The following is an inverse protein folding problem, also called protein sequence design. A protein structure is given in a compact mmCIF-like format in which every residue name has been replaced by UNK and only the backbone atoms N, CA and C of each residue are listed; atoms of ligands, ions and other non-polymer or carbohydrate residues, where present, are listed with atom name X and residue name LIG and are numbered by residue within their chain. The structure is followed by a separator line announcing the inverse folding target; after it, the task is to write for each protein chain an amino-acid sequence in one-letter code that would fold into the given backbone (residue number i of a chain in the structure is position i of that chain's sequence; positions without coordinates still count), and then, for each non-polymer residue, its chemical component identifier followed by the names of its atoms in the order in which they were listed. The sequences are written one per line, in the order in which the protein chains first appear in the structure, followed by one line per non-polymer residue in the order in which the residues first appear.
data_IF_429530561329
#
_entry.id   IF_429530561329
#
_cell.length_a   1.000
_cell.length_b   1.000
_cell.length_c   1.000
_cell.angle_alpha   90.00
_cell.angle_beta   90.00
_cell.angle_gamma   90.00
#
_symmetry.space_group_name_H-M   'P 1'
#
loop_
_entity.id
_entity.type
_entity.pdbx_description
1 polymer ?
#
# COMPACT_ATOMS: atom_id res chain seq x y z
N UNK A 1 14.08 27.16 -17.02
CA UNK A 1 13.43 27.74 -15.88
C UNK A 1 12.85 28.73 -16.11
N UNK A 2 12.86 29.94 -16.48
CA UNK A 2 11.45 31.24 -17.35
C UNK A 2 10.24 30.40 -17.68
N UNK A 3 10.92 29.74 -18.97
CA UNK A 3 9.82 28.78 -19.73
C UNK A 3 9.09 27.36 -19.09
N UNK A 4 9.68 26.85 -18.00
CA UNK A 4 9.00 25.98 -17.24
C UNK A 4 7.74 26.98 -16.03
N UNK A 5 8.25 27.76 -15.85
CA UNK A 5 7.63 29.10 -14.39
C UNK A 5 6.82 29.55 -14.82
N UNK A 6 6.63 29.87 -16.46
CA UNK A 6 5.37 30.44 -17.19
C UNK A 6 4.55 28.93 -17.44
N UNK A 7 4.69 28.04 -17.89
CA UNK A 7 4.36 26.69 -18.32
C UNK A 7 3.82 26.45 -16.62
N UNK A 8 4.03 26.22 -15.55
CA UNK A 8 3.68 25.80 -14.11
C UNK A 8 2.22 26.67 -13.95
N UNK A 9 2.50 28.03 -14.00
CA UNK A 9 1.86 29.21 -14.05
C UNK A 9 0.40 28.99 -14.60
N UNK A 10 0.56 28.87 -16.41
CA UNK A 10 -0.94 28.62 -16.72
C UNK A 10 -1.67 27.24 -16.32
N UNK A 11 -0.84 26.41 -16.07
CA UNK A 11 -1.45 24.99 -15.39
C UNK A 11 -2.05 24.93 -14.21
N UNK A 12 -2.03 26.32 -13.20
CA UNK A 12 -2.97 26.80 -11.98
C UNK A 12 -4.12 27.07 -12.80
N UNK A 13 -5.03 26.03 -11.41
CA UNK A 13 -6.05 26.68 -11.05
C UNK A 13 -6.43 27.96 -10.57
N UNK A 14 -7.42 28.93 -10.77
CA UNK A 14 -7.18 30.10 -10.44
C UNK A 14 -7.71 29.77 -8.39
N UNK A 15 -7.26 30.62 -7.74
CA UNK A 15 -7.11 30.02 -6.25
C UNK A 15 -8.12 31.22 -5.36
N UNK A 16 -9.24 30.87 -6.36
CA UNK A 16 -10.39 31.88 -5.56
C UNK A 16 -11.42 31.17 -5.09
N UNK A 17 -11.24 29.76 -4.09
CA UNK A 17 -12.08 28.86 -3.46
C UNK A 17 -10.94 27.94 -2.86
N UNK A 18 -11.22 27.20 -1.69
CA UNK A 18 -10.56 26.24 -1.13
C UNK A 18 -10.15 25.20 -1.77
N UNK A 19 -10.98 24.58 -2.62
CA UNK A 19 -10.97 23.58 -3.42
C UNK A 19 -10.03 23.31 -4.44
N UNK A 20 -9.79 24.87 -5.40
CA UNK A 20 -8.85 24.80 -6.17
C UNK A 20 -7.52 25.29 -5.82
N UNK A 21 -7.23 25.76 -4.33
CA UNK A 21 -6.17 25.58 -3.76
C UNK A 21 -5.48 24.33 -3.21
N UNK A 22 -6.78 23.55 -3.15
CA UNK A 22 -6.21 22.14 -2.72
C UNK A 22 -5.34 21.29 -4.09
N UNK A 23 -6.52 21.69 -5.09
CA UNK A 23 -5.63 20.99 -6.29
C UNK A 23 -4.26 21.51 -6.56
N UNK A 24 -4.27 22.73 -6.67
CA UNK A 24 -2.99 23.33 -6.72
C UNK A 24 -2.05 22.91 -5.69
N UNK A 25 -2.27 22.46 -4.70
CA UNK A 25 -1.36 22.11 -3.72
C UNK A 25 -1.10 20.56 -4.25
N UNK A 26 -2.22 19.74 -4.24
CA UNK A 26 -1.81 18.49 -5.09
C UNK A 26 -0.68 18.34 -5.98
N UNK A 27 -1.10 19.31 -6.99
CA UNK A 27 0.32 19.09 -7.86
C UNK A 27 1.35 19.61 -7.77
N UNK A 28 2.27 19.96 -6.64
CA UNK A 28 3.11 20.78 -5.94
C UNK A 28 3.80 19.53 -5.77
N UNK A 29 3.50 18.09 -5.44
CA UNK A 29 3.49 17.04 -4.99
C UNK A 29 4.32 15.84 -5.81
N UNK A 30 3.49 16.33 -7.41
CA UNK A 30 4.15 15.73 -8.33
C UNK A 30 5.23 16.33 -9.20
N UNK A 31 6.60 15.18 -9.50
CA UNK A 31 7.39 16.09 -9.92
C UNK A 31 7.73 15.05 -11.17
N UNK A 32 8.38 15.82 -12.30
CA UNK A 32 8.96 15.16 -13.13
C UNK A 32 10.51 15.04 -13.72
N UNK A 33 10.48 13.88 -13.80
CA UNK A 33 12.22 13.55 -13.92
C UNK A 33 12.93 13.24 -15.02
N UNK A 34 12.57 13.58 -16.43
CA UNK A 34 12.25 12.75 -17.77
C UNK A 34 11.82 12.31 -18.24
N UNK A 35 10.84 11.02 -18.31
CA UNK A 35 9.74 10.56 -18.66
C UNK A 35 9.41 9.93 -17.62
N UNK A 36 9.95 9.72 -16.73
CA UNK A 36 9.51 9.43 -14.88
C UNK A 36 8.76 10.24 -14.65
N UNK A 37 7.38 9.87 -13.49
CA UNK A 37 6.61 10.64 -12.90
C UNK A 37 6.98 10.21 -11.24
N UNK A 38 7.13 11.24 -10.39
CA UNK A 38 7.26 11.25 -8.82
C UNK A 38 6.20 11.70 -8.05
N UNK A 39 6.04 11.01 -7.05
CA UNK A 39 5.35 11.86 -5.95
C UNK A 39 6.42 12.40 -4.79
N UNK A 40 6.95 13.24 -4.19
CA UNK A 40 7.64 13.49 -3.10
C UNK A 40 6.88 13.68 -1.76
N UNK A 41 7.73 12.90 -0.92
CA UNK A 41 6.47 12.66 -0.09
C UNK A 41 7.33 13.78 0.86
N UNK A 42 7.89 14.93 0.77
CA UNK A 42 7.97 16.25 1.04
C UNK A 42 9.04 17.48 1.11
N UNK A 43 8.79 18.54 0.80
CA UNK A 43 10.07 19.26 0.62
C UNK A 43 10.37 19.88 1.25
N UNK A 44 12.08 20.73 1.25
CA UNK A 44 12.71 19.70 0.39
C UNK A 44 13.26 18.79 0.72
N UNK A 45 13.21 18.03 2.12
CA UNK A 45 13.58 17.03 2.29
C UNK A 45 13.86 15.71 2.14
N UNK A 46 12.58 15.04 2.00
CA UNK A 46 12.50 14.47 1.21
C UNK A 46 12.30 13.71 -0.55
N UNK A 47 12.87 12.22 -0.98
CA UNK A 47 12.52 12.04 -1.80
C UNK A 47 11.09 11.76 -2.06
N UNK A 48 11.36 10.57 -3.04
CA UNK A 48 10.28 9.56 -3.61
C UNK A 48 10.11 8.51 -2.97
N UNK A 49 9.45 8.08 -1.51
CA UNK A 49 8.94 6.94 -1.16
C UNK A 49 8.08 6.01 -1.40
N UNK A 50 8.49 4.84 -1.34
CA UNK A 50 7.41 3.99 -1.65
C UNK A 50 6.06 4.08 -1.18
N UNK A 51 6.43 4.14 -0.04
CA UNK A 51 4.46 3.96 1.07
C UNK A 51 3.99 5.43 0.97
N UNK A 52 4.79 6.26 0.95
CA UNK A 52 4.48 7.90 0.52
C UNK A 52 3.50 7.95 -0.41
N UNK A 53 4.38 7.91 -1.55
CA UNK A 53 3.80 7.48 -3.29
C UNK A 53 2.52 6.51 -3.27
N UNK A 54 2.50 5.76 -2.79
CA UNK A 54 1.01 4.89 -3.04
C UNK A 54 0.15 5.01 -2.24
N UNK A 55 0.12 5.20 -0.67
CA UNK A 55 -0.80 6.45 0.36
C UNK A 55 -1.46 6.77 -0.20
N UNK A 56 -0.61 8.33 -1.10
CA UNK A 56 -1.04 9.59 -1.28
C UNK A 56 -1.63 10.09 -2.96
N UNK A 57 -1.10 8.84 -3.82
CA UNK A 57 -1.60 9.31 -5.16
C UNK A 57 -2.62 8.69 -5.32
N UNK A 58 -3.53 8.27 -4.97
CA UNK A 58 -5.39 8.23 -5.31
C UNK A 58 -5.68 9.45 -4.75
N UNK A 59 -5.47 10.28 -3.43
CA UNK A 59 -5.58 11.78 -2.67
C UNK A 59 -4.92 12.78 -4.22
N UNK A 60 -3.72 12.88 -4.40
CA UNK A 60 -3.15 13.87 -5.04
C UNK A 60 -3.71 13.52 -6.89
N UNK A 61 -4.01 12.26 -7.47
CA UNK A 61 -4.81 12.63 -8.68
C UNK A 61 -6.12 12.21 -8.62
N UNK A 62 -6.57 11.14 -8.43
CA UNK A 62 -8.21 10.43 -8.63
C UNK A 62 -9.08 11.13 -8.10
N UNK A 63 -8.80 11.72 -6.52
CA UNK A 63 -9.88 12.22 -6.17
C UNK A 63 -9.94 13.89 -6.68
N UNK A 64 -8.98 14.30 -7.76
CA UNK A 64 -9.32 15.46 -8.12
C UNK A 64 -9.02 15.49 -10.13
N UNK A 65 -10.41 13.95 -10.77
CA UNK A 65 -10.29 13.75 -11.81
C UNK A 65 -9.23 13.18 -12.77
N UNK A 66 -7.61 13.67 -12.09
CA UNK A 66 -6.74 13.82 -13.13
C UNK A 66 -6.45 11.80 -13.16
N UNK A 67 -6.91 10.88 -13.94
CA UNK A 67 -6.46 9.70 -14.00
C UNK A 67 -5.40 9.42 -14.51
N UNK A 68 -5.06 10.09 -15.88
CA UNK A 68 -3.61 10.46 -16.68
C UNK A 68 -2.40 10.61 -15.37
N UNK A 69 -2.57 11.45 -14.52
CA UNK A 69 -1.71 11.56 -13.99
C UNK A 69 -1.12 10.48 -13.23
N UNK A 70 -2.24 9.92 -12.11
CA UNK A 70 -2.53 8.54 -11.39
C UNK A 70 -1.38 7.69 -12.24
N UNK A 71 -2.04 7.19 -13.79
CA UNK A 71 -1.00 6.29 -14.60
C UNK A 71 0.10 6.69 -14.60
N UNK A 72 0.51 7.49 -15.04
CA UNK A 72 1.89 8.20 -15.58
C UNK A 72 2.65 7.70 -14.02
N UNK A 73 2.45 8.17 -13.02
CA UNK A 73 2.99 7.89 -11.77
C UNK A 73 3.45 6.30 -11.44
N UNK A 74 2.20 5.44 -11.49
CA UNK A 74 1.79 4.19 -11.48
C UNK A 74 2.70 3.61 -12.63
N UNK A 75 3.38 4.07 -13.67
CA UNK A 75 4.17 3.09 -14.83
C UNK A 75 5.36 3.74 -14.58
N UNK A 76 5.69 5.04 -13.19
CA UNK A 76 7.22 4.79 -12.43
C UNK A 76 7.21 2.93 -11.52
N UNK A 77 6.13 3.55 -10.88
CA UNK A 77 5.99 2.73 -10.02
C UNK A 77 5.89 1.13 -10.11
N UNK A 78 5.41 0.62 -11.70
CA UNK A 78 5.06 -0.35 -11.85
C UNK A 78 7.46 -1.02 -12.35
N UNK A 79 8.07 -0.08 -13.08
CA UNK A 79 9.31 -0.14 -12.99
C UNK A 79 10.00 -0.30 -11.43
N UNK A 80 9.83 0.35 -10.38
CA UNK A 80 10.27 0.22 -9.28
C UNK A 80 9.81 -1.15 -8.53
N UNK A 81 8.66 -1.51 -8.50
CA UNK A 81 7.87 -2.59 -8.10
C UNK A 81 8.87 -3.87 -8.73
N UNK A 82 8.97 -3.83 -10.44
CA UNK A 82 9.14 -4.93 -11.06
C UNK A 82 10.93 -5.19 -10.90
N UNK A 83 11.64 -3.86 -11.08
CA UNK A 83 13.43 -3.99 -10.39
C UNK A 83 13.30 -4.86 -8.77
N UNK A 84 12.71 -4.30 -8.03
CA UNK A 84 12.75 -5.17 -6.83
C UNK A 84 12.46 -6.19 -6.63
N UNK A 85 11.00 -6.93 -7.11
CA UNK A 85 10.89 -8.34 -7.25
C UNK A 85 11.85 -9.12 -8.12
N UNK A 86 12.19 -8.58 -8.75
CA UNK A 86 13.26 -9.45 -9.93
C UNK A 86 14.80 -9.74 -9.03
N UNK A 87 15.35 -8.63 -8.05
CA UNK A 87 16.12 -8.25 -7.80
C UNK A 87 17.20 -7.89 -9.06
N UNK A 88 16.51 -6.49 -9.38
CA UNK A 88 17.30 -6.00 -10.67
C UNK A 88 17.84 -4.59 -9.95
N UNK A 89 18.56 -4.25 -10.76
CA UNK A 89 18.91 -2.46 -10.13
C UNK A 89 18.16 -1.40 -10.29
N UNK A 90 17.62 -0.71 -9.51
CA UNK A 90 16.55 0.29 -9.31
C UNK A 90 17.03 1.03 -10.55
N UNK A 91 16.71 1.43 -11.42
CA UNK A 91 16.48 2.09 -12.82
C UNK A 91 15.39 3.33 -12.47
N UNK A 92 14.59 3.53 -11.38
CA UNK A 92 13.79 4.73 -10.98
C UNK A 92 14.42 4.64 -10.03
N UNK A 93 13.74 6.52 -9.27
CA UNK A 93 14.40 6.87 -7.51
C UNK A 93 13.13 6.76 -6.69
N UNK A 94 12.14 5.48 -6.82
CA UNK A 94 11.46 5.73 -5.54
C UNK A 94 12.27 4.75 -4.42
N UNK A 95 12.28 5.16 -3.21
CA UNK A 95 13.24 4.71 -1.97
C UNK A 95 11.83 3.86 -1.30
N UNK A 96 12.88 2.46 -0.66
CA UNK A 96 12.28 1.98 0.55
C UNK A 96 11.16 1.14 0.24
N UNK A 97 11.65 0.87 -0.61
CA UNK A 97 10.39 -0.56 -1.73
C UNK A 97 10.74 -1.79 -0.69
N UNK A 98 11.47 -2.29 -0.08
CA UNK A 98 12.29 -3.10 0.99
C UNK A 98 11.06 -2.80 2.19
N UNK A 99 10.54 -2.07 2.49
CA UNK A 99 9.29 -2.28 3.67
C UNK A 99 7.94 -3.16 3.36
N UNK A 100 7.94 -3.50 4.59
CA UNK A 100 7.34 -4.84 4.13
C UNK A 100 5.41 -4.69 3.79
N UNK A 101 5.23 -3.53 4.05
CA UNK A 101 3.60 -2.92 3.72
C UNK A 101 3.62 -1.80 2.22
N UNK A 102 4.59 -1.77 2.06
CA UNK A 102 4.92 -1.02 0.40
C UNK A 102 3.73 -1.71 -0.42
N UNK A 103 4.37 -2.96 -0.94
CA UNK A 103 3.36 -4.11 -1.85
C UNK A 103 2.18 -4.14 -1.84
N UNK A 104 1.84 -4.20 -0.50
CA UNK A 104 0.42 -3.91 0.16
C UNK A 104 -0.70 -2.70 0.01
N UNK A 105 0.77 -1.50 0.19
CA UNK A 105 -0.37 -0.23 -0.63
C UNK A 105 -0.29 0.16 -1.92
N UNK A 106 0.66 -0.54 -2.72
CA UNK A 106 0.30 -0.72 -4.05
C UNK A 106 -0.73 -1.45 -4.32
N UNK A 107 -1.03 -2.40 -3.92
CA UNK A 107 -2.53 -3.24 -4.20
C UNK A 107 -3.98 -2.09 -3.65
N UNK A 108 -3.79 -1.90 -2.91
CA UNK A 108 -4.55 -1.06 -2.18
C UNK A 108 -4.68 0.46 -3.22
N UNK A 109 -4.04 0.42 -3.76
CA UNK A 109 -3.66 2.18 -4.62
C UNK A 109 -4.45 1.95 -5.84
N UNK A 110 -3.81 0.25 -6.66
CA UNK A 110 -4.22 -0.19 -7.71
C UNK A 110 -6.13 -0.20 -6.90
N UNK A 111 -6.02 -0.86 -6.49
CA UNK A 111 -7.87 -1.12 -6.29
C UNK A 111 -8.86 0.55 -5.81
N UNK A 112 -7.92 1.72 -5.51
CA UNK A 112 -8.65 2.74 -5.46
C UNK A 112 -8.83 3.51 -7.10
N UNK A 113 -8.11 3.06 -7.97
CA UNK A 113 -8.03 3.41 -9.33
C UNK A 113 -9.51 2.39 -10.08
N UNK A 114 -9.35 0.97 -9.67
CA UNK A 114 -10.29 0.32 -10.15
C UNK A 114 -12.08 0.72 -9.45
N UNK A 115 -11.80 1.70 -8.35
CA UNK A 115 -13.24 2.33 -7.99
C UNK A 115 -13.48 3.44 -9.07
N UNK A 116 -12.48 3.99 -9.34
CA UNK A 116 -12.61 5.25 -10.36
C UNK A 116 -13.00 5.28 -11.52
N UNK A 117 -12.36 4.19 -12.45
CA UNK A 117 -12.09 3.61 -13.93
C UNK A 117 -13.50 2.53 -13.76
N UNK A 118 -12.68 1.35 -14.46
CA UNK A 118 -13.97 0.09 -14.38
C UNK A 118 -12.91 -1.03 -13.76
N UNK A 119 -13.59 -2.36 -13.27
CA UNK A 119 -12.55 -3.27 -13.43
C UNK A 119 -12.05 -4.14 -14.02
N UNK A 120 -12.82 -4.15 -15.42
CA UNK A 120 -12.11 -4.53 -16.66
C UNK A 120 -10.78 -3.54 -17.06
N UNK A 121 -11.11 -2.04 -17.22
CA UNK A 121 -9.59 -1.70 -17.12
C UNK A 121 -8.51 -1.60 -16.03
N UNK A 122 -8.78 -1.64 -15.24
CA UNK A 122 -7.96 -2.11 -13.77
C UNK A 122 -7.32 -3.36 -14.27
N UNK A 123 -8.00 -4.33 -14.34
CA UNK A 123 -7.43 -5.57 -14.97
C UNK A 123 -6.62 -5.67 -15.61
N UNK A 124 -6.96 -5.20 -17.16
CA UNK A 124 -6.55 -4.96 -18.62
C UNK A 124 -5.07 -4.50 -17.91
N UNK A 125 -4.48 -3.31 -17.05
CA UNK A 125 -3.64 -2.48 -16.76
C UNK A 125 -3.09 -3.19 -15.93
N UNK A 126 -3.78 -3.69 -14.81
CA UNK A 126 -2.64 -3.72 -13.92
C UNK A 126 -2.91 -5.60 -13.25
N UNK A 127 -3.56 -6.04 -14.00
CA UNK A 127 -3.97 -7.63 -13.49
C UNK A 127 -2.51 -8.05 -13.34
N UNK A 128 -1.60 -8.22 -14.38
CA UNK A 128 -0.23 -8.96 -14.40
C UNK A 128 0.61 -8.40 -13.35
N UNK A 129 0.66 -7.06 -13.24
CA UNK A 129 0.84 -6.29 -11.67
C UNK A 129 1.14 -6.69 -10.79
N UNK A 130 -0.64 -7.27 -10.28
CA UNK A 130 -1.23 -7.51 -9.17
C UNK A 130 -0.47 -9.00 -9.24
N UNK A 131 -1.02 -9.84 -9.82
CA UNK A 131 -1.01 -11.34 -9.99
C UNK A 131 1.18 -11.56 -9.18
N UNK A 132 2.23 -10.34 -9.96
CA UNK A 132 3.43 -10.06 -9.41
C UNK A 132 3.87 -10.24 -8.58
N UNK A 133 2.85 -9.46 -7.50
CA UNK A 133 2.72 -9.12 -6.39
C UNK A 133 2.13 -9.95 -5.55
N UNK A 134 1.49 -10.55 -5.81
CA UNK A 134 0.91 -11.87 -5.14
C UNK A 134 1.43 -13.10 -5.04
N UNK A 135 2.30 -13.56 -5.96
CA UNK A 135 3.24 -14.50 -5.93
C UNK A 135 4.32 -14.15 -5.24
N UNK A 136 4.82 -13.26 -5.74
CA UNK A 136 5.95 -12.83 -4.70
C UNK A 136 5.80 -13.02 -3.46
N UNK A 137 4.99 -12.44 -2.79
CA UNK A 137 4.86 -12.27 -1.48
C UNK A 137 4.48 -14.35 -0.45
N UNK A 138 3.77 -14.35 -1.44
CA UNK A 138 3.52 -15.82 -1.42
C UNK A 138 4.11 -16.93 -1.28
N UNK A 139 5.48 -16.81 -2.13
CA UNK A 139 6.76 -17.51 -2.39
C UNK A 139 7.57 -17.14 -1.24
N UNK A 140 7.46 -16.54 0.00
CA UNK A 140 8.66 -15.84 1.01
C UNK A 140 9.52 -15.15 0.46
N UNK A 141 9.85 -14.28 -0.97
CA UNK A 141 10.82 -13.69 -1.71
C UNK A 141 10.80 -12.30 -0.61
N UNK A 142 10.22 -11.95 -0.05
CA UNK A 142 10.28 -10.72 0.23
C UNK A 142 11.71 -10.58 1.67
N UNK A 143 12.42 -9.40 1.91
CA UNK A 143 13.30 -9.70 2.73
C UNK A 143 12.81 -9.56 4.26
N UNK A 144 11.72 -9.02 4.38
CA UNK A 144 11.48 -8.20 5.79
C UNK A 144 9.63 -9.09 6.50
N UNK A 145 9.17 -9.88 4.91
CA UNK A 145 7.67 -10.32 5.03
C UNK A 145 7.60 -12.11 5.05
N UNK A 146 6.92 -12.53 5.82
CA UNK A 146 7.20 -14.31 5.78
C UNK A 146 5.56 -14.59 5.61
N UNK A 147 4.88 -15.02 5.42
CA UNK A 147 4.03 -15.80 5.31
C UNK A 147 3.62 -17.25 5.94
N UNK A 148 3.01 -17.04 7.08
CA UNK A 148 3.24 -18.05 8.32
C UNK A 148 2.15 -19.25 7.80
N UNK A 149 1.99 -20.21 7.93
CA UNK A 149 1.04 -21.89 7.79
C UNK A 149 -0.30 -21.23 8.40
N UNK A 150 -0.42 -20.04 9.35
CA UNK A 150 -1.97 -20.12 9.82
C UNK A 150 -2.50 -18.56 8.28
N UNK A 151 -1.17 -18.49 7.28
CA UNK A 151 -2.26 -17.29 6.80
C UNK A 151 -1.64 -16.10 7.01
N UNK A 152 -1.26 -15.39 8.15
CA UNK A 152 -0.85 -14.11 8.64
C UNK A 152 0.74 -13.87 8.07
N UNK A 153 1.09 -12.23 7.80
CA UNK A 153 2.11 -12.08 7.53
C UNK A 153 2.96 -11.65 8.44
N UNK A 154 4.10 -12.37 9.13
CA UNK A 154 5.24 -12.40 9.85
C UNK A 154 6.20 -11.06 9.40
N UNK A 155 6.07 -9.99 10.03
CA UNK A 155 7.13 -8.48 9.77
C UNK A 155 8.45 -8.57 10.84
N UNK A 156 9.56 -8.59 10.64
CA UNK A 156 10.51 -8.19 11.38
C UNK A 156 11.06 -7.23 11.67
N UNK A 157 11.16 -6.33 12.57
CA UNK A 157 11.02 -4.80 12.64
C UNK A 157 11.49 -5.02 13.97
N UNK A 158 12.48 -6.07 14.62
CA UNK A 158 13.45 -5.68 15.44
C UNK A 158 14.55 -4.49 15.62
N UNK A 159 15.42 -4.72 14.76
CA UNK A 159 16.44 -3.66 14.51
C UNK A 159 16.32 -3.06 13.35
N UNK A 160 14.74 -2.65 12.93
CA UNK A 160 14.81 -1.70 11.68
C UNK A 160 13.37 -1.25 12.17
N UNK A 161 12.99 0.09 11.70
CA UNK A 161 11.61 0.35 11.74
C UNK A 161 11.19 0.60 10.47
N UNK A 162 10.47 -0.67 10.66
CA UNK A 162 9.90 -1.10 9.30
C UNK A 162 8.04 -0.70 8.53
N UNK A 163 7.22 -0.38 9.58
CA UNK A 163 6.46 0.69 9.30
C UNK A 163 6.13 2.20 8.63
N UNK A 164 4.88 2.89 9.32
CA UNK A 164 4.77 4.24 9.15
C UNK A 164 5.40 4.34 10.55
N UNK A 165 5.20 3.74 11.36
CA UNK A 165 5.73 4.36 12.58
C UNK A 165 7.46 4.18 13.10
N UNK A 166 7.81 5.00 12.23
CA UNK A 166 9.13 4.68 11.72
C UNK A 166 10.35 5.48 12.72
N UNK A 167 9.75 6.28 13.93
CA UNK A 167 10.73 6.82 14.57
C UNK A 167 12.02 6.26 15.26
N UNK A 168 13.57 6.97 15.15
CA UNK A 168 13.97 6.06 15.78
C UNK A 168 14.79 7.10 16.65
N UNK A 169 15.27 6.50 17.91
CA UNK A 169 16.02 6.90 18.74
C UNK A 169 17.73 6.19 18.97
N UNK A 170 18.70 6.79 18.82
CA UNK A 170 20.35 6.16 18.77
C UNK A 170 19.68 5.12 17.71
N UNK A 171 19.34 5.55 16.73
CA UNK A 171 19.49 4.22 15.44
C UNK A 171 19.04 3.23 15.76
N UNK A 172 18.08 3.07 16.72
CA UNK A 172 16.81 1.87 16.86
C UNK A 172 15.43 2.75 17.18
N UNK A 173 14.62 1.65 16.61
CA UNK A 173 13.25 1.84 16.60
C UNK A 173 12.59 2.07 18.09
N UNK A 174 11.99 3.84 18.15
CA UNK A 174 11.51 3.82 19.44
C UNK A 174 10.57 2.68 19.76
N UNK A 175 9.42 2.13 19.43
CA UNK A 175 8.56 0.86 18.68
C UNK A 175 8.98 0.23 18.05
N UNK A 176 9.52 -1.02 18.31
CA UNK A 176 10.27 -1.86 17.98
C UNK A 176 8.86 -2.90 17.56
N UNK A 177 8.45 -3.03 16.40
CA UNK A 177 6.94 -3.70 15.99
C UNK A 177 7.86 -4.86 15.17
N UNK A 178 7.55 -5.91 15.98
CA UNK A 178 7.91 -7.84 14.98
C UNK A 178 6.89 -8.10 15.62
N UNK A 179 6.46 -9.46 14.65
CA UNK A 179 5.33 -10.43 14.58
C UNK A 179 4.60 -9.97 13.51
N UNK A 180 3.02 -10.59 14.07
CA UNK A 180 1.99 -9.76 13.56
C UNK A 180 1.58 -8.84 13.62
N UNK A 181 1.62 -8.04 12.44
CA UNK A 181 1.62 -6.39 12.95
C UNK A 181 0.32 -5.84 12.05
N UNK A 182 -0.64 -5.53 12.88
CA UNK A 182 -2.58 -5.41 12.45
C UNK A 182 -2.74 -4.83 11.82
N UNK A 183 -2.03 -3.76 11.06
CA UNK A 183 -2.33 -3.33 9.65
C UNK A 183 -2.04 -3.39 8.72
N UNK A 184 -0.76 -4.62 9.09
CA UNK A 184 -0.20 -5.35 7.61
C UNK A 184 -1.07 -6.55 7.12
N UNK A 185 -1.45 -7.35 8.29
CA UNK A 185 -2.47 -8.25 7.95
C UNK A 185 -3.84 -8.06 7.67
N UNK A 186 -4.42 -6.33 7.75
CA UNK A 186 -5.67 -6.28 7.80
C UNK A 186 -5.80 -5.40 6.16
N UNK A 187 -4.48 -4.98 5.35
CA UNK A 187 -4.00 -4.38 4.05
C UNK A 187 -3.77 -6.34 3.19
N UNK A 188 -3.21 -7.20 3.88
CA UNK A 188 -2.76 -7.91 2.88
C UNK A 188 -4.12 -8.79 2.97
N UNK A 189 -5.31 -8.70 3.99
CA UNK A 189 -6.94 -9.57 3.86
C UNK A 189 -7.06 -8.66 2.36
N UNK A 190 -6.89 -7.73 2.77
CA UNK A 190 -7.79 -6.62 1.63
C UNK A 190 -7.10 -7.29 0.68
N UNK A 191 -5.47 -7.44 0.14
CA UNK A 191 -5.10 -7.88 -1.02
C UNK A 191 -5.28 -9.06 -1.50
N UNK A 192 -5.44 -9.94 -0.77
CA UNK A 192 -6.03 -11.20 -1.08
C UNK A 192 -7.69 -11.07 -1.64
N UNK A 193 -8.61 -10.77 -1.06
CA UNK A 193 -9.71 -10.40 -1.66
C UNK A 193 -10.02 -10.04 -2.78
N UNK A 194 -9.37 -8.43 -2.92
CA UNK A 194 -9.31 -7.42 -3.73
C UNK A 194 -9.18 -8.58 -4.74
N UNK A 195 -7.79 -8.72 -5.13
CA UNK A 195 -6.83 -9.81 -6.22
C UNK A 195 -7.91 -11.01 -6.82
N UNK A 196 -8.00 -11.70 -5.97
CA UNK A 196 -8.50 -13.02 -5.92
C UNK A 196 -10.19 -12.00 -6.89
N UNK A 197 -11.28 -11.77 -6.58
CA UNK A 197 -12.32 -10.84 -7.47
C UNK A 197 -11.38 -10.57 -8.82
N UNK A 198 -10.91 -9.63 -8.75
CA UNK A 198 -10.43 -8.78 -9.99
C UNK A 198 -9.66 -10.23 -10.69
N UNK A 199 -9.20 -11.05 -10.68
CA UNK A 199 -9.09 -12.22 -11.23
C UNK A 199 -9.48 -12.99 -11.97
N UNK A 200 -10.32 -12.87 -11.06
CA UNK A 200 -12.02 -14.42 -11.08
C UNK A 200 -12.69 -14.12 -12.21
N UNK A 201 -12.89 -12.51 -12.29
CA UNK A 201 -13.83 -11.64 -13.43
C UNK A 201 -13.22 -11.92 -14.49
N UNK A 202 -11.53 -12.41 -14.84
CA UNK A 202 -10.84 -12.10 -15.97
C UNK A 202 -10.61 -13.68 -16.19
N UNK A 203 -11.62 -14.70 -15.76
CA UNK A 203 -11.13 -15.90 -16.04
C UNK A 203 -9.78 -17.02 -15.41
N UNK A 204 -9.27 -16.08 -14.56
CA UNK A 204 -7.59 -16.50 -14.40
C UNK A 204 -8.62 -17.23 -12.84
N UNK A 205 -8.92 -18.09 -12.43
CA UNK A 205 -9.61 -19.19 -11.51
C UNK A 205 -8.56 -19.59 -10.89
N UNK A 206 -7.43 -20.51 -11.16
CA UNK A 206 -6.74 -21.31 -10.67
C UNK A 206 -5.60 -19.96 -9.32
N UNK A 207 -5.32 -19.36 -9.83
CA UNK A 207 -4.76 -18.00 -8.60
C UNK A 207 -5.75 -17.89 -7.76
N UNK A 208 -7.03 -17.19 -8.30
CA UNK A 208 -8.00 -16.47 -7.71
C UNK A 208 -8.59 -17.54 -6.90
N UNK A 209 -8.57 -18.60 -6.80
CA UNK A 209 -9.22 -19.66 -6.31
C UNK A 209 -8.12 -19.71 -4.83
N UNK A 210 -7.18 -20.05 -5.56
CA UNK A 210 -5.79 -20.16 -4.12
C UNK A 210 -5.48 -18.84 -3.51
N UNK A 211 -5.91 -17.69 -3.88
CA UNK A 211 -6.28 -16.53 -3.19
C UNK A 211 -7.10 -16.32 -2.42
N UNK A 212 -8.41 -16.85 -2.83
CA UNK A 212 -9.93 -16.64 -1.89
C UNK A 212 -9.47 -17.77 -0.85
N UNK A 213 -8.80 -19.03 -1.17
CA UNK A 213 -8.87 -19.88 -0.04
C UNK A 213 -7.81 -19.59 1.22
N UNK A 214 -6.77 -18.71 0.35
CA UNK A 214 -5.94 -18.40 1.54
C UNK A 214 -6.44 -16.97 2.46
N UNK A 215 -7.38 -16.08 1.73
CA UNK A 215 -8.34 -15.16 2.32
C UNK A 215 -9.14 -15.37 3.44
N UNK A 216 -9.81 -16.43 2.99
CA UNK A 216 -10.68 -17.09 4.58
C UNK A 216 -9.67 -17.38 5.41
N UNK A 217 -8.74 -18.36 5.34
CA UNK A 217 -7.70 -18.91 6.65
C UNK A 217 -7.27 -17.73 7.29
N UNK A 218 -6.69 -16.70 6.66
CA UNK A 218 -6.30 -15.19 6.73
C UNK A 218 -6.83 -14.42 7.76
N UNK A 219 -8.23 -14.10 7.28
CA UNK A 219 -9.45 -13.73 8.10
C UNK A 219 -9.69 -14.22 9.40
N UNK A 220 -9.97 -15.92 9.25
CA UNK A 220 -9.87 -16.57 10.40
C UNK A 220 -9.15 -16.42 11.47
N UNK A 221 -7.86 -16.72 10.97
CA UNK A 221 -6.70 -16.07 11.48
C UNK A 221 -6.47 -15.09 12.19
N UNK A 222 -6.96 -13.83 11.53
CA UNK A 222 -6.78 -12.87 12.19
C UNK A 222 -7.39 -12.36 13.21
N UNK A 223 -8.48 -12.70 13.49
CA UNK A 223 -9.56 -12.94 14.50
C UNK A 223 -8.90 -13.53 15.49
N UNK A 224 -8.18 -14.62 15.57
CA UNK A 224 -7.72 -15.92 16.49
C UNK A 224 -6.77 -14.71 16.74
N UNK A 225 -6.21 -14.13 16.49
CA UNK A 225 -4.63 -14.01 16.50
C UNK A 225 -4.86 -11.92 17.16
N UNK A 226 -5.99 -11.20 16.97
CA UNK A 226 -5.47 -10.14 17.30
C UNK A 226 -7.11 -9.16 17.85
N UNK A 227 -7.90 -10.41 18.39
CA UNK A 227 -9.31 -10.19 19.15
C UNK A 227 -8.89 -10.12 20.38
N UNK A 228 -8.85 -9.38 21.05
CA UNK A 228 -8.49 -9.78 22.57
C UNK A 228 -10.03 -10.10 23.19
N UNK A 229 -10.37 -10.43 24.71
CA UNK A 229 -10.83 -10.93 25.43
C UNK A 229 -11.95 -9.13 25.77
N UNK A 230 -11.23 -8.14 25.38
CA UNK A 230 -12.03 -7.15 25.57
C UNK A 230 -13.15 -6.56 24.61
N UNK A 231 -12.97 -7.40 23.16
CA UNK A 231 -13.45 -6.90 21.92
C UNK A 231 -13.02 -5.76 21.51
N UNK A 232 -11.26 -5.46 21.96
CA UNK A 232 -10.52 -4.87 20.93
C UNK A 232 -9.41 -5.37 20.35
N UNK A 233 -8.80 -5.03 19.23
CA UNK A 233 -7.45 -5.30 18.71
C UNK A 233 -6.31 -4.92 19.17
N UNK A 234 -5.34 -5.76 19.21
CA UNK A 234 -3.85 -5.86 19.74
C UNK A 234 -3.45 -5.13 18.29
N UNK A 235 -2.26 -4.31 18.91
CA UNK A 235 -1.21 -3.44 17.79
C UNK A 235 -0.34 -4.44 16.81
N UNK A 236 -0.27 -5.75 17.70
CA UNK A 236 0.97 -6.36 17.36
C UNK A 236 1.08 -7.79 17.89
N UNK A 237 0.94 -8.86 17.55
CA UNK A 237 1.47 -10.21 17.95
C UNK A 237 3.00 -10.64 17.99
N UNK A 238 3.96 -10.99 18.76
CA UNK A 238 5.15 -11.81 18.51
C UNK A 238 5.38 -12.92 19.62
N UNK A 239 4.74 -14.00 19.30
CA UNK A 239 4.68 -15.57 20.09
C UNK A 239 3.83 -14.99 21.46
N UNK A 240 4.36 -15.10 22.22
CA UNK A 240 3.51 -15.08 23.48
C UNK A 240 3.48 -13.30 24.07
N UNK A 241 4.17 -12.51 23.30
CA UNK A 241 4.31 -11.08 23.46
C UNK A 241 2.94 -10.50 22.98
N UNK A 242 2.15 -9.76 23.54
CA UNK A 242 1.08 -8.99 22.83
C UNK A 242 1.09 -7.71 23.03
N UNK A 243 0.60 -6.69 22.20
CA UNK A 243 0.84 -4.92 22.49
C UNK A 243 -0.24 -4.59 22.32
N UNK A 244 -0.46 -4.47 23.62
CA UNK A 244 -2.57 -3.97 24.26
C UNK A 244 -2.49 -2.72 23.72
N UNK A 245 -1.74 -1.87 23.34
CA UNK A 245 -2.25 -0.28 23.05
C UNK A 245 -3.02 -0.12 22.07
N UNK A 246 -3.58 1.20 22.27
CA UNK A 246 -4.64 1.22 21.78
C UNK A 246 -4.24 2.33 20.35
N UNK A 247 -4.00 2.30 19.10
CA UNK A 247 -3.23 2.71 18.33
C UNK A 247 -4.13 2.88 17.12
N UNK A 248 -4.41 3.99 15.61
CA UNK A 248 -5.25 4.77 14.98
C UNK A 248 -5.09 2.91 13.71
N UNK A 249 -3.50 1.96 14.38
CA UNK A 249 -3.45 0.94 13.00
C UNK A 249 -4.42 0.44 12.93
N UNK A 250 -5.48 0.05 14.34
CA UNK A 250 -6.58 -0.33 13.97
C UNK A 250 -7.53 -0.28 13.22
N UNK A 251 -8.24 1.07 12.86
CA UNK A 251 -8.60 2.00 12.00
C UNK A 251 -8.69 1.13 10.53
N UNK A 252 -7.54 0.94 9.83
CA UNK A 252 -7.21 -0.05 8.77
C UNK A 252 -8.27 -1.49 8.60
N UNK A 253 -8.70 -1.97 10.04
CA UNK A 253 -9.67 -3.18 9.70
C UNK A 253 -10.40 -2.93 9.13
N UNK A 254 -11.11 -1.48 9.64
CA UNK A 254 -12.57 -1.11 9.23
C UNK A 254 -12.80 -0.28 8.21
N UNK A 255 -11.66 0.29 7.78
CA UNK A 255 -11.70 1.18 7.01
C UNK A 255 -11.15 0.77 5.12
N UNK A 256 -10.93 -0.48 5.04
CA UNK A 256 -10.64 -1.18 4.09
C UNK A 256 -11.79 -1.58 3.41
N UNK A 257 -11.96 -1.58 2.15
CA UNK A 257 -12.89 -2.56 1.19
C UNK A 257 -13.25 -3.70 1.77
N UNK A 258 -12.42 -4.69 2.06
CA UNK A 258 -12.39 -5.90 2.28
C UNK A 258 -12.11 -5.96 3.75
N UNK A 259 -12.77 -6.05 4.52
CA UNK A 259 -12.52 -5.92 6.27
C UNK A 259 -12.71 -7.62 6.96
N UNK A 260 -12.11 -7.76 7.91
CA UNK A 260 -12.44 -8.92 8.29
C UNK A 260 -13.85 -9.09 9.05
N UNK A 261 -14.95 -10.07 9.12
CA UNK A 261 -15.87 -9.94 9.50
C UNK A 261 -15.95 -9.86 10.91
N UNK A 262 -16.62 -8.35 11.32
CA UNK A 262 -16.91 -8.27 12.45
C UNK A 262 -17.58 -9.30 13.31
N UNK A 263 -17.39 -9.13 14.39
CA UNK A 263 -17.82 -10.29 15.39
C UNK A 263 -19.56 -9.39 15.94
N UNK A 264 -19.64 -8.66 15.65
CA UNK A 264 -21.41 -7.87 15.50
C UNK A 264 -22.10 -8.39 13.63
N UNK A 265 -21.51 -9.19 13.09
CA UNK A 265 -21.80 -9.36 11.63
C UNK A 265 -22.92 -10.67 11.92
N UNK A 266 -22.80 -11.12 13.00
CA UNK A 266 -23.74 -12.63 13.31
C UNK A 266 -24.67 -12.37 14.42
#
# INVERSE_FOLDING_TARGET
LKRTFEEEVEERTPRDNFQHCLINAAHQFLNKQGNEFYILAGYPWFKCRARDMFISLPGLTLAIDEVAKFEMVMETARKAIHDFINDEPDDVKVYEMEHPDVLLWAVWCIQQYAKMVSRDQCREKYGTLLQDIMEYLRRENHPNLFLHSNGLLYANGTEKAITWMNSTANGRPVIPRTGYIVEINALWYNALRFTSELLSEGGNNNLADALNVLAEKTGKAFVDTFLNEYGYLLDYVDGNMMDWSVRPNMIFTVCLLYTSPSPRDG
#
